data_IF_571604807067
#
_entry.id   IF_571604807067
#
_cell.length_a   1.000
_cell.length_b   1.000
_cell.length_c   1.000
_cell.angle_alpha   90.00
_cell.angle_beta   90.00
_cell.angle_gamma   90.00
#
_symmetry.space_group_name_H-M   'P 1'
#
loop_
_entity.id
_entity.type
_entity.pdbx_description
1 polymer ?
#
# COMPACT_ATOMS: atom_id res chain seq x y z
N UNK A 1 -11.45 -5.66 41.37
CA UNK A 1 -10.09 -5.11 40.87
C UNK A 1 -10.40 -5.45 38.99
N UNK A 2 -11.15 -5.54 38.60
CA UNK A 2 -11.10 -5.65 37.46
C UNK A 2 -10.24 -5.09 36.11
N UNK A 3 -9.06 -5.46 35.74
CA UNK A 3 -8.16 -4.79 35.09
C UNK A 3 -8.04 -4.88 33.70
N UNK A 4 -8.68 -3.44 33.17
CA UNK A 4 -9.30 -3.13 31.93
C UNK A 4 -7.98 -3.77 31.15
N UNK A 5 -7.84 -4.76 30.43
CA UNK A 5 -7.01 -4.85 29.72
C UNK A 5 -6.42 -3.58 28.65
N UNK A 6 -5.93 -2.84 28.58
CA UNK A 6 -6.12 -2.04 27.59
C UNK A 6 -5.17 -2.85 26.36
N UNK A 7 -5.68 -2.68 25.34
CA UNK A 7 -5.13 -3.69 24.30
C UNK A 7 -4.35 -2.19 23.89
N UNK A 8 -3.16 -2.94 23.31
CA UNK A 8 -2.02 -1.92 23.37
C UNK A 8 -2.73 -1.63 21.33
N UNK A 9 -2.58 -0.51 21.46
CA UNK A 9 -2.50 0.16 19.91
C UNK A 9 -1.90 -0.71 19.23
N UNK A 10 -2.44 -1.18 17.52
CA UNK A 10 -1.62 -1.89 17.03
C UNK A 10 -0.34 -0.91 16.08
N UNK A 11 0.39 -1.82 15.92
CA UNK A 11 1.93 -1.26 16.32
C UNK A 11 2.24 0.03 15.31
N UNK A 12 2.89 1.31 15.82
CA UNK A 12 3.23 2.30 15.30
C UNK A 12 4.12 2.19 14.29
N UNK A 13 4.06 1.37 13.37
CA UNK A 13 4.26 1.63 12.06
C UNK A 13 4.22 3.00 11.51
N UNK A 14 4.70 4.01 10.20
CA UNK A 14 4.11 4.67 9.85
C UNK A 14 3.41 4.36 8.55
N UNK A 15 1.93 4.10 8.94
CA UNK A 15 0.89 4.02 8.04
C UNK A 15 0.86 5.42 7.24
N UNK A 16 1.19 5.68 6.37
CA UNK A 16 0.89 6.54 5.49
C UNK A 16 -0.68 6.59 4.96
N UNK A 17 -1.71 6.92 5.52
CA UNK A 17 -3.01 6.59 5.24
C UNK A 17 -3.24 7.20 3.78
N UNK A 18 -2.66 6.54 3.03
CA UNK A 18 -3.33 6.84 1.62
C UNK A 18 -3.63 5.87 1.12
N UNK A 19 -5.20 6.57 0.89
CA UNK A 19 -5.99 5.45 -0.11
C UNK A 19 -5.79 5.73 -1.49
N UNK A 20 -5.84 4.83 -2.15
CA UNK A 20 -5.79 4.67 -3.87
C UNK A 20 -7.26 4.46 -3.88
N UNK A 21 -7.26 4.96 -5.19
CA UNK A 21 -8.73 4.95 -6.08
C UNK A 21 -8.69 4.52 -7.08
N UNK A 22 -9.43 3.77 -7.94
CA UNK A 22 -9.47 3.17 -9.10
C UNK A 22 -10.40 4.21 -9.89
N UNK A 23 -9.98 4.39 -11.07
CA UNK A 23 -10.46 5.26 -12.14
C UNK A 23 -11.02 4.56 -12.78
N UNK A 24 -11.15 3.28 -13.11
CA UNK A 24 -11.79 2.11 -14.17
C UNK A 24 -13.10 1.81 -13.18
N UNK A 25 -12.81 1.25 -12.35
CA UNK A 25 -14.22 0.24 -11.74
C UNK A 25 -14.44 0.88 -10.34
N UNK A 26 -13.50 2.06 -9.62
CA UNK A 26 -14.08 2.75 -8.57
C UNK A 26 -13.68 2.39 -7.41
N UNK A 27 -12.58 0.92 -7.35
CA UNK A 27 -12.65 0.14 -6.14
C UNK A 27 -11.29 1.08 -5.69
N UNK A 28 -11.65 1.38 -4.05
CA UNK A 28 -11.05 2.53 -3.42
C UNK A 28 -10.19 0.90 -1.75
N UNK A 29 -8.90 1.47 -1.82
CA UNK A 29 -8.08 0.70 -0.83
C UNK A 29 -6.77 1.46 0.00
N UNK A 30 -6.87 0.94 1.30
CA UNK A 30 -4.92 1.47 1.47
C UNK A 30 -3.98 1.01 1.06
N UNK A 31 -2.83 2.20 0.61
CA UNK A 31 -1.83 1.61 -0.20
C UNK A 31 -0.96 0.41 0.26
N UNK A 32 -1.02 0.00 1.26
CA UNK A 32 -0.83 -0.89 1.56
C UNK A 32 -2.04 -2.05 1.96
N UNK A 33 -3.25 -2.17 1.36
CA UNK A 33 -4.44 -2.75 1.38
C UNK A 33 -4.16 -4.13 0.51
N UNK A 34 -5.23 -4.21 -0.04
CA UNK A 34 -5.90 -5.09 -1.13
C UNK A 34 -5.52 -4.68 -2.66
N UNK A 35 -4.36 -3.68 -3.01
CA UNK A 35 -3.77 -3.86 -4.00
C UNK A 35 -2.50 -4.52 -4.04
N UNK A 36 -2.66 -5.57 -5.93
CA UNK A 36 -1.64 -5.99 -6.08
C UNK A 36 -0.41 -5.28 -6.46
N UNK A 37 0.21 -5.16 -5.40
CA UNK A 37 1.82 -4.74 -5.72
C UNK A 37 2.89 -5.33 -6.85
N UNK A 38 3.25 -5.20 -7.86
CA UNK A 38 4.18 -5.43 -9.11
C UNK A 38 5.66 -5.13 -8.49
N UNK A 39 6.59 -5.59 -7.89
CA UNK A 39 7.79 -5.05 -7.74
C UNK A 39 8.36 -5.43 -9.32
N UNK A 40 8.67 -4.48 -9.92
CA UNK A 40 9.32 -4.13 -11.57
C UNK A 40 10.92 -3.61 -11.04
N UNK A 41 12.10 -4.23 -11.95
CA UNK A 41 13.73 -3.86 -11.63
C UNK A 41 13.67 -2.88 -12.75
N UNK A 42 13.30 -1.66 -13.04
CA UNK A 42 13.94 -1.31 -15.08
C UNK A 42 14.69 -0.31 -14.56
N UNK A 43 16.18 -0.38 -15.07
CA UNK A 43 17.31 0.46 -14.59
C UNK A 43 17.64 0.45 -13.82
N UNK A 44 18.12 -0.64 -13.09
CA UNK A 44 18.94 -0.35 -11.90
C UNK A 44 17.72 0.38 -10.70
N UNK A 45 16.46 0.43 -10.99
CA UNK A 45 15.28 1.23 -9.90
C UNK A 45 14.58 0.57 -9.61
N UNK A 46 14.37 0.28 -8.85
CA UNK A 46 12.67 -0.66 -8.55
C UNK A 46 11.71 0.36 -8.30
N UNK A 47 10.64 -0.62 -8.64
CA UNK A 47 9.64 0.10 -9.16
C UNK A 47 8.44 -0.32 -9.09
N UNK A 48 7.18 -0.22 -8.21
CA UNK A 48 6.19 -1.20 -7.50
C UNK A 48 5.23 -0.40 -8.44
N UNK A 49 4.29 -1.42 -9.31
CA UNK A 49 3.34 -1.44 -10.00
C UNK A 49 2.14 -1.27 -8.86
N UNK A 50 1.28 -0.64 -8.67
CA UNK A 50 -0.42 -1.16 -7.95
C UNK A 50 -1.30 -1.39 -8.85
N UNK A 51 -1.70 -1.92 -9.03
CA UNK A 51 -2.69 -2.95 -9.64
C UNK A 51 -3.81 -3.32 -9.10
N UNK A 52 -5.21 -3.02 -9.91
CA UNK A 52 -6.64 -3.10 -9.24
C UNK A 52 -6.81 -4.99 -9.02
N UNK A 53 -7.41 -5.07 -7.97
CA UNK A 53 -7.77 -6.71 -7.83
C UNK A 53 -8.91 -7.08 -8.33
N UNK A 54 -9.63 -6.06 -8.94
CA UNK A 54 -11.34 -6.08 -9.56
C UNK A 54 -11.40 -6.22 -11.17
N UNK A 55 -10.33 -5.16 -11.28
CA UNK A 55 -10.17 -4.71 -13.00
C UNK A 55 -9.06 -4.94 -13.69
N UNK A 56 -7.97 -5.09 -12.81
CA UNK A 56 -6.65 -5.47 -13.05
C UNK A 56 -5.91 -3.88 -13.96
N UNK A 57 -6.45 -3.04 -13.65
CA UNK A 57 -6.22 -1.86 -14.65
C UNK A 57 -4.63 -1.25 -13.30
N UNK A 58 -3.70 -1.09 -13.93
CA UNK A 58 -2.52 -0.31 -13.44
C UNK A 58 -3.28 1.05 -12.95
N UNK A 59 -2.65 1.34 -11.32
CA UNK A 59 -2.89 2.53 -10.68
C UNK A 59 -2.39 3.65 -10.71
N UNK A 60 -1.10 2.97 -10.41
CA UNK A 60 0.06 3.59 -10.04
C UNK A 60 1.72 3.36 -10.44
N UNK A 61 2.42 3.20 -10.92
CA UNK A 61 3.99 3.56 -10.36
C UNK A 61 4.59 4.08 -10.14
N UNK A 62 5.40 3.57 -8.89
CA UNK A 62 5.71 4.51 -7.97
C UNK A 62 7.34 3.92 -7.78
N UNK A 63 8.45 4.51 -7.71
CA UNK A 63 9.40 4.22 -7.38
C UNK A 63 9.37 3.89 -5.95
N UNK A 64 10.04 2.97 -6.18
CA UNK A 64 9.88 2.55 -4.12
C UNK A 64 11.58 2.87 -4.02
N UNK A 65 11.04 3.90 -2.75
CA UNK A 65 11.59 4.76 -2.59
C UNK A 65 12.77 3.55 -1.55
N UNK A 66 14.10 3.41 -2.27
CA UNK A 66 15.45 2.47 -1.93
C UNK A 66 15.65 3.74 -0.60
N UNK A 67 15.52 2.93 0.57
CA UNK A 67 15.53 3.28 1.81
C UNK A 67 16.71 3.85 1.93
N UNK A 68 16.43 5.70 2.42
CA UNK A 68 16.92 7.01 2.58
C UNK A 68 18.15 6.00 3.82
N UNK A 69 19.65 5.93 3.55
CA UNK A 69 20.20 5.12 3.94
C UNK A 69 20.68 5.58 5.10
#
# INVERSE_FOLDING_TARGET
MTRSERRPPPDGGTWRKTTLYCPDCGHESTIDGDWHVEHTTDDDRDRAAYICPECGAVIARRPTRLAIA
#
